data_IF_715324169328
#
_entry.id   IF_715324169328
#
_cell.length_a   1.000
_cell.length_b   1.000
_cell.length_c   1.000
_cell.angle_alpha   90.00
_cell.angle_beta   90.00
_cell.angle_gamma   90.00
#
_symmetry.space_group_name_H-M   'P 1'
#
loop_
_entity.id
_entity.type
_entity.pdbx_description
1 polymer ?
#
# COMPACT_ATOMS: atom_id res chain seq x y z
N UNK A 1 9.73 1.87 21.25
CA UNK A 1 9.56 1.81 19.77
C UNK A 1 10.07 0.54 19.37
N UNK A 2 9.27 -0.38 18.87
CA UNK A 2 9.37 -1.14 18.45
C UNK A 2 9.36 -1.82 16.96
N UNK A 3 10.83 -1.40 16.34
CA UNK A 3 10.29 -1.71 14.40
C UNK A 3 10.01 -2.50 13.67
N UNK A 4 9.23 -2.70 13.24
CA UNK A 4 8.31 -3.67 12.12
C UNK A 4 8.89 -3.08 10.97
N UNK A 5 10.02 -3.90 10.77
CA UNK A 5 10.87 -3.89 9.01
C UNK A 5 9.73 -4.69 8.34
N UNK A 6 8.73 -3.96 7.54
CA UNK A 6 8.10 -4.25 6.56
C UNK A 6 8.42 -5.16 5.29
N UNK A 7 9.15 -5.86 4.92
CA UNK A 7 9.98 -6.61 3.87
C UNK A 7 9.20 -6.07 2.40
N UNK A 8 9.58 -5.67 1.76
CA UNK A 8 9.67 -5.17 0.48
C UNK A 8 8.55 -5.31 -0.62
N UNK A 9 6.92 -5.60 -0.43
CA UNK A 9 5.92 -6.01 -1.41
C UNK A 9 7.16 -5.79 -2.93
N UNK A 10 7.91 -6.48 -3.62
CA UNK A 10 8.60 -5.66 -5.07
C UNK A 10 7.35 -5.04 -5.64
N UNK A 11 7.31 -4.24 -6.11
CA UNK A 11 6.63 -3.26 -6.87
C UNK A 11 6.67 -4.37 -8.42
N UNK A 12 8.11 -4.36 -9.00
CA UNK A 12 8.36 -4.86 -10.18
C UNK A 12 7.24 -6.55 -10.38
N UNK A 13 6.32 -6.27 -10.04
CA UNK A 13 5.16 -7.14 -10.64
C UNK A 13 4.62 -6.60 -11.44
N UNK A 14 3.36 -5.82 -10.95
CA UNK A 14 2.54 -5.30 -11.31
C UNK A 14 2.12 -5.15 -13.03
N UNK A 15 3.54 -4.62 -13.35
CA UNK A 15 3.39 -4.32 -14.94
C UNK A 15 3.23 -5.52 -15.91
N UNK A 16 3.93 -6.79 -15.68
CA UNK A 16 3.97 -7.67 -16.04
C UNK A 16 2.63 -8.60 -16.15
N UNK A 17 1.78 -8.40 -14.83
CA UNK A 17 0.69 -9.09 -14.57
C UNK A 17 -0.44 -8.35 -15.31
N UNK A 18 -0.59 -6.93 -15.08
CA UNK A 18 -2.12 -6.22 -15.99
C UNK A 18 -1.81 -6.60 -17.76
N UNK A 19 -0.72 -6.51 -18.12
CA UNK A 19 -0.63 -7.07 -19.91
C UNK A 19 -1.06 -8.46 -20.02
N UNK A 20 -0.02 -9.23 -19.06
CA UNK A 20 -0.61 -10.56 -19.29
C UNK A 20 -2.05 -10.74 -19.16
N UNK A 21 -3.21 -10.39 -18.73
CA UNK A 21 -4.38 -10.59 -18.12
C UNK A 21 -5.28 -9.44 -19.71
N UNK A 22 -5.11 -8.81 -20.19
CA UNK A 22 -5.09 -8.60 -21.47
C UNK A 22 -4.65 -8.61 -22.64
N UNK A 23 -4.10 -9.33 -22.77
CA UNK A 23 -3.23 -10.35 -23.87
C UNK A 23 -3.88 -11.47 -23.89
N UNK A 24 -4.11 -12.47 -22.41
CA UNK A 24 -4.88 -13.69 -22.51
C UNK A 24 -5.87 -13.96 -22.75
N UNK A 25 -6.91 -12.64 -22.64
CA UNK A 25 -8.31 -12.56 -22.93
C UNK A 25 -8.67 -13.06 -24.68
N UNK A 26 -7.67 -12.61 -25.55
CA UNK A 26 -7.72 -12.35 -26.97
C UNK A 26 -7.15 -14.13 -27.69
N UNK A 27 -6.52 -14.48 -26.87
CA UNK A 27 -5.73 -15.94 -27.12
C UNK A 27 -5.82 -17.11 -26.26
N UNK A 28 -6.55 -17.81 -26.50
CA UNK A 28 -6.89 -19.19 -25.79
C UNK A 28 -7.25 -19.65 -24.21
N UNK A 29 -7.66 -20.65 -24.19
CA UNK A 29 -8.40 -21.91 -23.81
C UNK A 29 -8.20 -22.23 -21.64
N UNK A 30 -7.69 -21.06 -21.57
CA UNK A 30 -7.53 -21.08 -20.12
C UNK A 30 -8.56 -20.29 -19.32
N UNK A 31 -9.84 -20.88 -18.40
CA UNK A 31 -9.93 -20.33 -17.32
C UNK A 31 -10.14 -19.49 -16.93
N UNK A 32 -10.71 -18.24 -16.77
CA UNK A 32 -10.61 -17.52 -16.28
C UNK A 32 -9.80 -17.22 -14.42
N UNK A 33 -10.45 -18.37 -13.60
CA UNK A 33 -9.89 -18.77 -12.45
C UNK A 33 -8.38 -18.88 -12.66
N UNK A 34 -7.77 -19.25 -13.47
CA UNK A 34 -6.74 -19.73 -13.90
C UNK A 34 -5.44 -18.58 -14.16
N UNK A 35 -6.22 -17.56 -14.87
CA UNK A 35 -5.57 -16.43 -15.02
C UNK A 35 -5.39 -15.41 -14.21
N UNK A 36 -6.50 -15.37 -13.10
CA UNK A 36 -6.42 -14.97 -12.21
C UNK A 36 -5.38 -15.35 -10.64
N UNK A 37 -5.52 -16.61 -10.79
CA UNK A 37 -4.51 -17.87 -10.36
C UNK A 37 -2.92 -17.04 -10.31
N UNK A 38 -2.59 -17.55 -11.63
CA UNK A 38 -1.39 -16.83 -11.94
C UNK A 38 -0.69 -15.51 -12.42
N UNK A 39 -1.87 -14.53 -12.46
CA UNK A 39 -1.68 -13.37 -11.81
C UNK A 39 -1.10 -12.37 -10.43
N UNK A 40 -1.13 -13.85 -9.66
CA UNK A 40 -0.96 -13.43 -8.18
C UNK A 40 -1.72 -12.14 -7.90
N UNK A 41 -2.60 -11.68 -8.41
CA UNK A 41 -3.19 -10.35 -7.86
C UNK A 41 -3.92 -10.84 -6.08
N UNK A 42 -4.33 -11.52 -6.42
CA UNK A 42 -5.27 -11.42 -5.14
C UNK A 42 -4.06 -12.23 -4.10
N UNK A 43 -3.09 -12.84 -4.26
CA UNK A 43 -2.38 -12.97 -2.97
C UNK A 43 -1.43 -11.71 -2.64
N UNK A 44 -1.17 -10.47 -3.65
CA UNK A 44 -0.64 -9.39 -3.36
C UNK A 44 -1.35 -8.74 -2.46
N UNK A 45 -3.00 -8.69 -2.63
CA UNK A 45 -3.90 -8.13 -2.19
C UNK A 45 -4.07 -8.78 -0.60
N UNK A 46 -3.70 -10.09 -0.77
CA UNK A 46 -3.59 -10.76 0.59
C UNK A 46 -2.68 -10.14 1.48
N UNK A 47 -1.42 -10.15 0.99
CA UNK A 47 -0.12 -9.99 1.90
C UNK A 47 -0.51 -8.29 2.67
N UNK A 48 -0.93 -7.21 1.58
CA UNK A 48 -1.29 -6.02 2.03
C UNK A 48 -2.57 -5.88 2.82
N UNK A 49 -3.72 -6.44 2.61
CA UNK A 49 -4.34 -6.82 3.88
C UNK A 49 -4.06 -6.86 5.21
N UNK A 50 -3.31 -8.23 4.89
CA UNK A 50 -2.42 -8.97 6.26
C UNK A 50 -1.82 -7.86 7.26
N UNK A 51 -0.84 -7.54 6.16
CA UNK A 51 0.33 -6.25 7.05
C UNK A 51 -0.94 -5.33 7.74
N UNK A 52 -1.62 -4.68 7.22
CA UNK A 52 -2.69 -3.59 7.17
C UNK A 52 -3.10 -4.07 9.11
N UNK A 53 -3.65 -5.26 9.02
CA UNK A 53 -4.43 -6.19 10.05
C UNK A 53 -3.06 -6.29 11.51
N UNK A 54 -1.88 -6.74 10.50
CA UNK A 54 -1.08 -6.73 11.90
C UNK A 54 -0.21 -5.26 12.78
N UNK A 55 -0.54 -4.63 11.87
CA UNK A 55 0.08 -3.00 11.92
C UNK A 55 -1.10 -2.44 13.17
N UNK A 56 -2.99 -2.52 12.82
CA UNK A 56 -3.46 -2.36 13.93
C UNK A 56 -3.30 -2.72 14.94
N UNK A 57 -3.61 -4.19 14.77
CA UNK A 57 -2.74 -4.98 16.34
C UNK A 57 -2.00 -5.12 17.18
N UNK A 58 -0.74 -4.54 16.62
CA UNK A 58 0.33 -3.64 17.31
C UNK A 58 0.21 -2.65 18.39
N UNK A 59 -0.72 -1.82 17.27
CA UNK A 59 -1.28 -0.10 17.81
C UNK A 59 -2.31 -0.77 18.66
N UNK A 60 -3.36 -1.70 18.90
CA UNK A 60 -4.71 -1.76 19.20
C UNK A 60 -4.43 -2.35 20.85
N UNK A 61 -3.92 -3.72 20.66
CA UNK A 61 -3.53 -4.74 21.37
C UNK A 61 -2.28 -4.31 22.90
N UNK A 62 -1.00 -3.92 22.12
CA UNK A 62 -0.12 -3.44 22.36
C UNK A 62 0.27 -2.40 23.34
N UNK A 63 -0.70 -1.08 22.18
CA UNK A 63 -0.17 0.26 22.86
C UNK A 63 1.14 0.87 22.22
N UNK A 64 1.64 -0.09 21.22
CA UNK A 64 3.06 0.44 20.86
C UNK A 64 3.16 1.34 19.01
N UNK A 65 3.93 2.12 19.55
CA UNK A 65 4.16 3.04 18.02
C UNK A 65 5.22 2.16 17.20
N UNK A 66 4.37 2.06 16.05
CA UNK A 66 4.60 1.24 15.17
C UNK A 66 5.04 2.49 13.68
N UNK A 67 6.56 1.79 13.25
CA UNK A 67 7.50 2.82 12.29
C UNK A 67 7.39 1.72 11.31
N UNK A 68 6.82 2.45 9.73
CA UNK A 68 6.88 1.49 8.94
C UNK A 68 8.11 2.35 7.84
N UNK A 69 9.10 1.39 7.62
CA UNK A 69 9.97 2.20 6.75
C UNK A 69 10.22 0.83 5.72
N UNK A 70 9.82 2.05 4.68
CA UNK A 70 9.80 0.88 2.82
C UNK A 70 10.86 2.08 2.09
N UNK A 71 12.08 0.95 1.98
CA UNK A 71 13.12 1.52 0.73
C UNK A 71 12.26 1.71 -0.58
N UNK A 72 12.53 3.41 -1.11
CA UNK A 72 11.70 4.14 -2.33
C UNK A 72 10.86 3.50 -2.44
N UNK A 73 9.69 3.13 -1.77
CA UNK A 73 8.38 2.86 -1.55
C UNK A 73 7.31 3.90 -1.04
N UNK A 74 7.36 4.70 -1.48
CA UNK A 74 6.62 6.05 -1.07
C UNK A 74 4.91 5.22 -1.02
N UNK A 75 4.61 5.24 -2.20
CA UNK A 75 3.32 4.57 -2.74
C UNK A 75 3.09 3.52 -2.03
N UNK A 76 3.96 2.60 -1.41
CA UNK A 76 3.98 1.15 -0.58
C UNK A 76 3.18 1.81 0.83
N UNK A 77 4.22 3.03 1.45
CA UNK A 77 4.23 3.39 2.54
C UNK A 77 2.61 4.16 2.63
N UNK A 78 1.87 5.17 1.50
CA UNK A 78 0.70 5.54 1.80
C UNK A 78 -0.20 4.72 1.41
N UNK A 79 0.19 3.18 1.27
CA UNK A 79 -1.35 2.02 0.96
C UNK A 79 -1.25 1.46 2.37
N UNK A 80 0.12 0.97 3.00
CA UNK A 80 -0.09 0.58 4.09
C UNK A 80 -0.69 1.55 5.34
N UNK A 81 -0.17 2.71 5.46
CA UNK A 81 -0.73 3.44 6.56
C UNK A 81 -2.44 4.10 6.30
N UNK A 82 -2.69 4.74 5.11
CA UNK A 82 -4.21 4.89 4.70
C UNK A 82 -5.19 3.90 5.05
N UNK A 83 -4.95 2.52 4.87
CA UNK A 83 -5.20 0.92 5.08
C UNK A 83 -5.44 0.72 6.75
N UNK A 84 -4.42 0.76 7.19
CA UNK A 84 -4.26 0.67 8.50
C UNK A 84 -5.27 1.78 9.85
N UNK A 85 -5.22 3.12 9.17
CA UNK A 85 -6.22 4.39 9.74
C UNK A 85 -7.68 4.14 9.33
N UNK A 86 -7.43 3.52 8.45
CA UNK A 86 -8.97 2.98 8.08
C UNK A 86 -9.65 1.75 9.05
N UNK A 87 -8.92 1.09 9.28
CA UNK A 87 -9.02 -0.34 10.10
C UNK A 87 -9.26 0.35 11.68
N UNK A 88 -8.50 1.48 12.48
CA UNK A 88 -8.07 1.57 13.31
C UNK A 88 -9.25 2.81 13.57
N UNK A 89 -9.65 3.81 12.74
CA UNK A 89 -10.45 4.85 13.14
C UNK A 89 -11.58 4.72 12.38
N UNK A 90 -13.31 4.52 12.65
CA UNK A 90 -13.99 4.76 12.14
C UNK A 90 -14.56 6.15 11.22
N UNK A 91 -14.00 7.09 11.87
CA UNK A 91 -14.04 8.43 10.70
C UNK A 91 -13.46 8.47 9.45
N UNK A 92 -12.69 7.75 9.20
CA UNK A 92 -11.94 7.86 7.96
C UNK A 92 -12.92 6.87 6.75
N UNK A 93 -14.09 6.32 7.24
CA UNK A 93 -15.22 5.05 6.87
C UNK A 93 -16.33 6.15 6.22
N UNK A 94 -16.28 7.22 6.92
CA UNK A 94 -17.11 8.19 5.98
C UNK A 94 -16.69 9.43 4.87
N UNK A 95 -17.41 9.63 4.36
CA UNK A 95 -16.92 10.57 3.08
C UNK A 95 -15.95 11.97 3.68
N UNK A 96 -16.33 12.33 4.32
CA UNK A 96 -15.10 13.66 4.42
C UNK A 96 -14.15 12.89 5.37
N UNK A 97 -13.68 11.92 6.33
CA UNK A 97 -12.80 11.44 6.72
C UNK A 97 -11.99 10.88 5.82
N UNK A 98 -12.57 9.99 4.29
CA UNK A 98 -11.84 9.64 3.84
C UNK A 98 -11.30 10.04 3.08
N UNK A 99 -11.73 12.18 2.22
CA UNK A 99 -11.34 12.77 1.88
C UNK A 99 -9.61 13.28 2.63
N UNK A 100 -10.57 13.57 4.09
CA UNK A 100 -9.30 14.03 4.65
C UNK A 100 -7.75 13.11 4.64
N UNK A 101 -8.35 11.68 4.39
CA UNK A 101 -7.24 10.34 4.65
C UNK A 101 -6.27 10.46 3.12
N UNK A 102 -6.76 11.04 2.57
CA UNK A 102 -6.48 11.05 1.17
C UNK A 102 -5.40 12.41 0.76
N UNK A 103 -6.07 13.52 0.86
CA UNK A 103 -5.13 14.64 1.56
C UNK A 103 -3.91 14.45 2.30
N UNK A 104 -4.05 13.44 3.29
CA UNK A 104 -2.83 13.88 4.24
C UNK A 104 -1.99 12.41 3.98
N UNK A 105 -2.19 12.07 3.47
CA UNK A 105 -1.13 10.50 3.29
C UNK A 105 -0.73 10.80 1.48
N UNK A 106 -1.94 10.85 0.89
CA UNK A 106 -1.22 10.73 -0.67
C UNK A 106 -0.68 12.01 -1.03
N UNK A 107 -1.34 12.99 -0.64
CA UNK A 107 -0.79 14.13 -0.64
C UNK A 107 -0.09 14.70 -0.38
N UNK A 108 0.47 14.85 1.74
CA UNK A 108 0.94 15.11 2.25
C UNK A 108 2.68 14.42 2.07
N UNK A 109 2.60 13.40 1.45
CA UNK A 109 4.02 12.47 1.39
C UNK A 109 4.51 13.30 0.11
N UNK A 110 3.50 13.78 -1.26
CA UNK A 110 4.25 14.47 -2.57
C UNK A 110 4.78 15.77 -2.07
N UNK A 111 4.07 16.30 -0.98
CA UNK A 111 4.55 17.97 -0.72
C UNK A 111 6.20 17.95 0.15
N UNK A 112 5.78 16.84 1.12
CA UNK A 112 7.15 16.35 1.57
C UNK A 112 8.39 16.01 0.84
N UNK A 113 8.04 15.81 -0.21
CA UNK A 113 9.09 15.42 -1.05
C UNK A 113 9.21 16.34 -2.39
N UNK A 114 8.54 17.34 -2.67
CA UNK A 114 8.63 18.67 -3.03
C UNK A 114 9.80 19.58 -2.42
N UNK A 115 9.45 19.67 -0.82
CA UNK A 115 10.25 20.08 0.01
C UNK A 115 11.63 19.49 0.08
N UNK A 116 11.74 18.52 0.52
CA UNK A 116 13.42 17.83 0.31
C UNK A 116 13.81 17.94 -1.07
N UNK A 117 13.46 17.81 -1.85
CA UNK A 117 14.02 18.07 -3.19
C UNK A 117 14.80 19.06 -3.53
N UNK A 118 13.82 20.38 -3.46
CA UNK A 118 14.15 22.14 -3.35
C UNK A 118 14.72 22.06 -2.10
N UNK A 119 15.20 21.35 -1.17
CA UNK A 119 16.68 21.98 -0.08
C UNK A 119 17.67 21.48 -0.52
N UNK A 120 17.38 20.34 -1.06
CA UNK A 120 19.03 19.68 -1.59
C UNK A 120 19.09 20.19 -2.50
N UNK A 121 18.32 21.60 -3.58
CA UNK A 121 19.18 22.13 -4.92
C UNK A 121 19.31 23.07 -4.18
N UNK A 122 19.68 23.86 -3.15
CA UNK A 122 20.41 25.16 -2.72
C UNK A 122 21.46 24.81 -2.00
N UNK A 123 21.64 23.74 -1.94
CA UNK A 123 23.31 22.90 -1.54
C UNK A 123 23.83 22.89 -2.53
#
# INVERSE_FOLDING_TARGET
>A
MTRACVQNISNNYANSTVTNILSVTLQNSMSFYKLIEESRWLYQLQKILMISVYIVQFSDDHALSVMICVEDGWDIAAQFISKSELLLDPYYRIFEGFHTLIECEWFGIWTSIFTSIKSNSYK
#
